data_IF_983848931722
#
_entry.id   IF_983848931722
#
_cell.length_a   1.000
_cell.length_b   1.000
_cell.length_c   1.000
_cell.angle_alpha   90.00
_cell.angle_beta   90.00
_cell.angle_gamma   90.00
#
_symmetry.space_group_name_H-M   'P 1'
#
loop_
_entity.id
_entity.type
_entity.pdbx_description
1 polymer ?
#
# COMPACT_ATOMS: atom_id res chain seq x y z
N UNK A 1 -18.45 0.75 -14.17
CA UNK A 1 -19.58 1.31 -14.11
C UNK A 1 -20.62 1.52 -13.36
N UNK A 2 -20.72 2.56 -12.72
CA UNK A 2 -20.75 3.24 -11.36
C UNK A 2 -22.53 3.83 -11.50
N UNK A 3 -23.37 3.34 -11.83
CA UNK A 3 -24.99 4.28 -11.54
C UNK A 3 -25.02 5.18 -11.01
N UNK A 4 -25.27 6.58 -11.40
CA UNK A 4 -25.34 7.38 -10.75
C UNK A 4 -26.83 7.67 -10.07
N UNK A 5 -26.60 7.85 -8.51
CA UNK A 5 -27.62 7.75 -7.59
C UNK A 5 -28.08 6.54 -6.63
N UNK A 6 -27.15 5.50 -6.79
CA UNK A 6 -28.22 4.24 -5.75
C UNK A 6 -26.91 4.19 -4.67
N UNK A 7 -27.30 4.01 -3.70
CA UNK A 7 -27.41 3.83 -2.35
C UNK A 7 -26.31 2.29 -2.44
N UNK A 8 -24.98 2.15 -2.43
CA UNK A 8 -24.29 0.79 -1.98
C UNK A 8 -24.96 -0.17 -1.26
N UNK A 9 -25.32 -0.94 -1.60
CA UNK A 9 -25.53 -1.90 -0.36
C UNK A 9 -24.35 -2.57 0.57
N UNK A 10 -24.30 -3.28 1.60
CA UNK A 10 -23.03 -3.36 2.07
C UNK A 10 -22.51 -4.59 1.61
N UNK A 11 -22.93 -5.76 1.22
CA UNK A 11 -22.49 -6.87 -0.02
C UNK A 11 -21.81 -6.10 -0.83
N UNK A 12 -22.33 -5.10 -2.01
CA UNK A 12 -21.49 -4.49 -2.71
C UNK A 12 -20.27 -3.89 -2.35
N UNK A 13 -20.50 -2.41 -1.47
CA UNK A 13 -19.34 -2.17 -0.45
C UNK A 13 -18.07 -2.59 -0.05
N UNK A 14 -18.10 -3.87 0.25
CA UNK A 14 -17.29 -5.30 1.33
C UNK A 14 -16.83 -5.58 0.27
N UNK A 15 -17.31 -6.33 -0.81
CA UNK A 15 -16.35 -7.78 -1.86
C UNK A 15 -15.89 -6.52 -2.90
N UNK A 16 -16.51 -5.58 -3.40
CA UNK A 16 -15.90 -4.93 -4.45
C UNK A 16 -15.01 -3.78 -4.64
N UNK A 17 -15.35 -2.72 -3.85
CA UNK A 17 -14.45 -1.66 -3.27
C UNK A 17 -13.93 -1.63 -2.19
N UNK A 18 -14.41 -1.85 -0.92
CA UNK A 18 -13.05 -1.78 -0.03
C UNK A 18 -12.11 -2.75 -0.27
N UNK A 19 -12.22 -4.09 0.02
CA UNK A 19 -11.47 -5.18 -0.69
C UNK A 19 -10.90 -5.40 -1.45
N UNK A 20 -10.86 -4.73 -2.91
CA UNK A 20 -9.96 -4.75 -4.02
C UNK A 20 -9.15 -3.49 -3.42
N UNK A 21 -9.80 -2.36 -3.53
CA UNK A 21 -8.54 -0.86 -3.23
C UNK A 21 -7.68 -0.93 -2.13
N UNK A 22 -7.93 -2.28 -1.06
CA UNK A 22 -6.86 -2.40 0.07
C UNK A 22 -5.75 -3.27 -0.94
N UNK A 23 -6.29 -4.22 -1.62
CA UNK A 23 -5.26 -5.49 -2.43
C UNK A 23 -4.79 -4.36 -3.14
N UNK A 24 -5.29 -3.85 -4.16
CA UNK A 24 -4.61 -3.16 -5.20
C UNK A 24 -3.30 -2.05 -4.38
N UNK A 25 -4.00 -1.42 -3.37
CA UNK A 25 -3.09 -0.33 -2.59
C UNK A 25 -1.84 -1.11 -2.16
N UNK A 26 -2.17 -2.35 -1.67
CA UNK A 26 -1.02 -3.08 -1.45
C UNK A 26 -0.06 -3.67 -1.89
N UNK A 27 -0.79 -4.11 -3.30
CA UNK A 27 0.06 -4.74 -4.42
C UNK A 27 1.17 -3.43 -5.09
N UNK A 28 0.47 -2.04 -4.74
CA UNK A 28 1.11 -1.07 -5.69
C UNK A 28 1.95 -0.32 -4.87
N UNK A 29 2.23 -0.25 -3.33
CA UNK A 29 3.12 0.02 -2.67
C UNK A 29 4.18 -1.20 -2.42
N UNK A 30 4.03 -2.56 -2.42
CA UNK A 30 4.80 -3.77 -2.61
C UNK A 30 5.77 -3.27 -4.03
N UNK A 31 4.92 -3.08 -5.26
CA UNK A 31 5.57 -2.46 -6.20
C UNK A 31 6.97 -1.35 -6.13
N UNK A 32 6.65 -0.28 -5.32
CA UNK A 32 7.01 0.81 -5.45
C UNK A 32 8.11 0.30 -4.48
N UNK A 33 8.31 -0.48 -3.43
CA UNK A 33 9.19 -0.84 -2.61
C UNK A 33 10.14 -1.51 -3.24
N UNK A 34 10.08 -2.40 -3.98
CA UNK A 34 10.44 -3.49 -5.05
C UNK A 34 11.57 -2.24 -5.96
N UNK A 35 10.50 -1.52 -7.21
CA UNK A 35 11.68 -0.71 -7.66
C UNK A 35 12.66 -0.03 -6.59
N UNK A 36 12.27 0.92 -5.85
CA UNK A 36 13.25 1.74 -5.33
C UNK A 36 14.20 0.89 -4.71
N UNK A 37 13.77 -0.22 -3.91
CA UNK A 37 14.90 -1.53 -3.85
C UNK A 37 15.61 -1.84 -5.11
N UNK A 38 15.64 -1.89 -5.92
CA UNK A 38 16.27 -2.19 -6.99
C UNK A 38 17.56 -0.90 -7.08
N UNK A 39 16.65 0.58 -7.56
CA UNK A 39 17.77 1.88 -7.78
C UNK A 39 18.20 2.02 -6.35
N UNK A 40 18.18 1.73 -5.11
CA UNK A 40 18.92 1.70 -3.53
C UNK A 40 20.02 0.86 -3.99
N UNK A 41 19.42 -0.42 -5.07
CA UNK A 41 20.87 -1.56 -4.90
C UNK A 41 22.23 -1.28 -5.97
N UNK A 42 21.46 -0.50 -7.00
CA UNK A 42 22.18 -0.43 -8.53
C UNK A 42 22.98 1.09 -8.13
N UNK A 43 22.49 1.77 -6.80
CA UNK A 43 23.32 3.56 -6.34
C UNK A 43 24.40 2.70 -5.26
N UNK A 44 24.45 1.00 -4.70
CA UNK A 44 25.03 0.93 -3.72
C UNK A 44 26.10 0.32 -4.70
N UNK A 45 26.19 -0.44 -5.57
CA UNK A 45 27.21 -0.91 -6.60
C UNK A 45 28.01 0.66 -6.78
N UNK A 46 27.07 0.95 -7.50
CA UNK A 46 28.13 2.70 -7.89
C UNK A 46 29.13 3.18 -6.68
N UNK A 47 28.14 3.22 -6.06
CA UNK A 47 28.75 3.87 -4.95
C UNK A 47 30.14 3.03 -4.65
N UNK A 48 30.39 1.49 -4.49
CA UNK A 48 31.18 0.72 -4.64
C UNK A 48 32.62 0.94 -5.40
N UNK A 49 32.32 1.50 -6.64
CA UNK A 49 33.16 2.03 -7.95
C UNK A 49 33.63 3.12 -7.54
N UNK A 50 33.60 3.80 -7.12
CA UNK A 50 33.42 5.72 -6.71
C UNK A 50 32.85 6.09 -5.64
N UNK A 51 33.40 6.18 -4.38
CA UNK A 51 32.89 6.33 -3.24
C UNK A 51 32.76 7.40 -2.69
N UNK A 52 33.89 8.35 -3.40
CA UNK A 52 34.01 10.08 -3.54
C UNK A 52 33.07 10.41 -3.85
N UNK A 53 31.97 9.76 -5.23
CA UNK A 53 31.46 10.77 -6.03
C UNK A 53 30.12 11.10 -4.83
N UNK A 54 29.96 12.36 -4.86
CA UNK A 54 29.14 13.59 -4.27
C UNK A 54 27.79 12.87 -4.66
N UNK A 55 27.79 12.99 -6.20
CA UNK A 55 26.17 12.91 -6.50
C UNK A 55 25.51 11.80 -6.47
N UNK A 56 26.20 10.47 -6.70
CA UNK A 56 26.01 9.21 -6.38
C UNK A 56 25.51 9.00 -4.16
N UNK A 57 26.48 9.55 -4.19
CA UNK A 57 26.45 9.66 -2.55
C UNK A 57 24.73 10.28 -2.08
N UNK A 58 25.18 11.39 -2.85
CA UNK A 58 23.36 12.40 -2.18
C UNK A 58 22.28 11.27 -2.66
N UNK A 59 22.45 11.09 -4.22
CA UNK A 59 20.65 10.35 -4.64
C UNK A 59 20.77 9.06 -4.12
N UNK A 60 21.61 8.30 -3.52
CA UNK A 60 21.98 6.86 -2.77
C UNK A 60 20.50 7.31 -1.40
N UNK A 61 21.14 8.52 -0.58
CA UNK A 61 20.66 8.79 0.75
C UNK A 61 19.03 9.24 0.37
N UNK A 62 18.53 9.88 -0.81
CA UNK A 62 17.43 10.24 -1.05
C UNK A 62 16.53 9.25 -1.32
N UNK A 63 16.92 8.20 -2.13
CA UNK A 63 16.36 6.80 -2.44
C UNK A 63 16.49 5.76 -1.15
N UNK A 64 17.03 5.58 -0.21
CA UNK A 64 17.04 5.23 0.67
C UNK A 64 15.85 5.69 1.97
N UNK A 65 15.76 6.96 2.08
CA UNK A 65 14.99 7.37 2.72
C UNK A 65 13.47 7.20 2.45
N UNK A 66 13.62 7.54 0.62
CA UNK A 66 12.56 7.08 0.16
C UNK A 66 11.51 5.73 0.01
N UNK A 67 12.64 5.29 0.64
CA UNK A 67 12.56 3.15 0.72
C UNK A 67 11.57 3.33 2.08
N UNK A 68 12.48 4.12 3.27
CA UNK A 68 11.77 3.56 4.17
C UNK A 68 10.70 4.38 5.00
N UNK A 69 10.02 5.36 3.66
CA UNK A 69 8.70 5.89 3.76
C UNK A 69 8.00 5.12 3.61
N UNK A 70 8.15 4.54 1.69
CA UNK A 70 7.81 3.53 1.29
C UNK A 70 7.30 2.27 1.65
N UNK A 71 8.11 2.13 2.73
CA UNK A 71 7.95 0.90 3.53
C UNK A 71 6.96 1.31 4.87
N UNK A 72 7.41 1.99 5.47
CA UNK A 72 6.03 2.42 6.44
C UNK A 72 4.70 2.47 5.80
N UNK A 73 4.47 2.58 4.81
CA UNK A 73 2.94 2.75 4.03
C UNK A 73 2.45 1.72 4.27
N UNK A 74 3.03 0.11 4.19
CA UNK A 74 2.88 -0.90 4.53
C UNK A 74 1.95 -1.06 6.27
N UNK A 75 2.64 -0.47 7.24
CA UNK A 75 2.26 -0.24 8.20
C UNK A 75 0.85 0.65 8.34
N UNK A 76 0.79 1.64 7.48
CA UNK A 76 -0.36 2.58 7.44
C UNK A 76 -1.24 1.52 6.60
N UNK A 77 -1.24 1.00 5.46
CA UNK A 77 -1.83 0.04 4.96
C UNK A 77 -2.76 -1.01 6.17
N UNK A 78 -2.01 -1.59 6.48
CA UNK A 78 -2.62 -2.66 7.62
C UNK A 78 -3.74 -2.20 8.51
N UNK A 79 -3.15 -0.87 9.47
CA UNK A 79 -3.85 -0.17 10.28
C UNK A 79 -5.64 0.57 9.44
N UNK A 80 -4.74 0.88 8.12
CA UNK A 80 -6.69 1.57 7.59
C UNK A 80 -7.17 0.29 7.50
N UNK A 81 -6.95 -0.81 6.61
CA UNK A 81 -7.17 -1.67 6.62
C UNK A 81 -8.56 -2.43 7.38
N UNK A 82 -7.58 -3.15 8.66
CA UNK A 82 -8.12 -2.86 9.73
C UNK A 82 -9.62 -2.30 11.01
N UNK A 83 -9.11 -0.97 10.62
CA UNK A 83 -9.71 0.03 11.09
C UNK A 83 -11.26 0.34 10.36
N UNK A 84 -10.84 0.15 8.69
CA UNK A 84 -12.04 0.15 7.67
C UNK A 84 -12.83 -1.09 8.02
N UNK A 85 -12.01 -2.25 8.03
CA UNK A 85 -13.09 -3.34 8.43
C UNK A 85 -14.02 -3.37 9.67
N UNK A 86 -13.64 -3.00 10.98
CA UNK A 86 -14.04 -2.77 12.37
C UNK A 86 -15.27 -1.89 12.18
N UNK A 87 -14.95 -0.81 11.50
CA UNK A 87 -16.21 0.66 10.80
C UNK A 87 -16.81 0.03 9.71
N UNK A 88 -16.80 -0.88 9.15
CA UNK A 88 -17.59 -1.86 7.79
C UNK A 88 -18.72 -2.47 8.78
N UNK A 89 -18.04 -3.35 9.61
CA UNK A 89 -18.57 -4.64 10.28
C UNK A 89 -19.39 -3.97 11.19
N UNK A 90 -19.42 -2.83 12.04
CA UNK A 90 -20.01 -2.36 12.93
C UNK A 90 -21.47 -1.59 12.05
N UNK A 91 -21.03 -0.91 11.08
CA UNK A 91 -21.93 -0.11 10.36
C UNK A 91 -23.53 -1.37 9.61
N UNK A 92 -22.34 -2.32 9.24
CA UNK A 92 -23.07 -3.51 7.92
C UNK A 92 -23.51 -4.30 8.73
N UNK A 93 -23.59 -4.68 9.82
CA UNK A 93 -24.00 -5.92 10.61
C UNK A 93 -25.24 -6.37 11.06
N UNK A 94 -26.35 -5.44 10.89
CA UNK A 94 -28.11 -6.03 10.39
C UNK A 94 -28.01 -5.99 9.58
N UNK A 95 -27.15 -5.44 8.17
CA UNK A 95 -27.39 -5.88 6.69
C UNK A 95 -26.60 -7.01 5.54
N UNK A 96 -25.56 -7.47 6.60
CA UNK A 96 -24.50 -8.25 5.95
C UNK A 96 -23.70 -8.51 7.44
N UNK A 97 -23.80 -10.03 6.90
CA UNK A 97 -22.36 -10.38 7.87
C UNK A 97 -21.97 -11.45 7.20
N UNK A 98 -20.28 -10.94 7.10
CA UNK A 98 -19.71 -11.21 6.21
C UNK A 98 -19.19 -13.31 5.99
N UNK A 99 -19.13 -13.80 5.69
CA UNK A 99 -18.84 -14.89 5.15
C UNK A 99 -17.61 -15.54 6.20
N UNK A 100 -17.65 -16.44 7.41
CA UNK A 100 -15.83 -16.64 8.27
C UNK A 100 -15.52 -17.04 6.96
N UNK A 101 -13.68 -16.03 7.05
CA UNK A 101 -12.93 -16.88 6.41
C UNK A 101 -12.37 -17.86 6.76
N UNK A 102 -12.42 -19.06 6.67
CA UNK A 102 -11.69 -19.85 7.06
C UNK A 102 -10.72 -20.26 6.94
#
# INVERSE_FOLDING_TARGET
>A
MAAPGGTLNCEDFSMFQMMEAHLSRDKAIKACIAQTSEVVGQLREERAKDGENLAVNKQLRKEQTKLKLMQSELNVEEVVNDRSLKVFSERCRIHYMPPKVK
#
